data_IF_374618720149
#
_entry.id   IF_374618720149
#
_cell.length_a   1.000
_cell.length_b   1.000
_cell.length_c   1.000
_cell.angle_alpha   90.00
_cell.angle_beta   90.00
_cell.angle_gamma   90.00
#
_symmetry.space_group_name_H-M   'P 1'
#
loop_
_entity.id
_entity.type
_entity.pdbx_description
1 polymer ?
#
# COMPACT_ATOMS: atom_id res chain seq x y z
N UNK A 1 4.69 17.76 20.30
CA UNK A 1 3.44 17.90 19.83
C UNK A 1 3.36 16.59 19.23
N UNK A 2 2.56 15.71 19.69
CA UNK A 2 2.41 14.06 19.03
C UNK A 2 2.11 14.28 18.10
N UNK A 3 2.32 13.96 16.56
CA UNK A 3 2.27 13.47 15.41
C UNK A 3 1.17 11.87 15.89
N UNK A 4 -0.15 12.44 15.78
CA UNK A 4 -1.16 11.14 15.89
C UNK A 4 -0.79 10.48 14.30
N UNK A 5 0.11 9.74 14.37
CA UNK A 5 0.28 8.60 13.26
C UNK A 5 -1.10 8.03 12.94
N UNK A 6 -1.58 7.70 12.34
CA UNK A 6 -2.86 6.58 11.63
C UNK A 6 -2.64 5.60 11.68
N UNK A 7 -2.88 4.51 12.89
CA UNK A 7 -2.36 3.64 13.72
C UNK A 7 -3.14 2.48 12.65
N UNK A 8 -2.39 2.04 11.56
CA UNK A 8 -3.17 0.92 11.11
C UNK A 8 -2.89 -0.61 11.36
N UNK A 9 -3.65 -1.01 12.18
CA UNK A 9 -3.15 -2.57 12.43
C UNK A 9 -3.06 -3.48 11.65
N UNK A 10 -1.58 -4.34 10.72
CA UNK A 10 -1.36 -4.81 9.73
C UNK A 10 -1.43 -6.69 10.38
N UNK A 11 -2.55 -6.89 9.55
CA UNK A 11 -2.85 -8.92 9.91
C UNK A 11 -1.86 -9.36 8.81
N UNK A 12 -0.84 -10.74 9.74
CA UNK A 12 -0.31 -11.22 8.73
C UNK A 12 -0.57 -12.60 9.37
N UNK A 13 -1.10 -13.20 7.80
CA UNK A 13 -1.47 -14.69 8.12
C UNK A 13 0.09 -15.74 7.43
N UNK A 14 0.67 -16.68 8.22
CA UNK A 14 1.23 -17.41 7.99
C UNK A 14 1.28 -18.65 8.03
N UNK A 15 1.02 -19.42 6.75
CA UNK A 15 0.66 -21.06 6.42
C UNK A 15 1.58 -21.64 6.06
N UNK A 16 2.00 -22.66 7.15
CA UNK A 16 3.03 -23.54 6.40
C UNK A 16 2.97 -24.59 7.29
N UNK A 17 3.54 -26.14 6.50
CA UNK A 17 3.13 -27.48 7.48
C UNK A 17 4.92 -27.57 8.52
N UNK A 18 5.29 -26.63 8.43
CA UNK A 18 6.75 -27.18 8.99
C UNK A 18 6.44 -25.84 9.91
N UNK A 19 6.36 -26.08 11.44
CA UNK A 19 6.57 -25.30 12.80
C UNK A 19 7.77 -24.42 12.71
N UNK A 20 9.03 -24.98 12.52
CA UNK A 20 10.00 -24.49 12.57
C UNK A 20 9.83 -23.04 12.00
N UNK A 21 9.55 -23.31 11.06
CA UNK A 21 9.80 -22.21 9.45
C UNK A 21 8.76 -21.40 9.88
N UNK A 22 7.30 -21.29 9.97
CA UNK A 22 6.35 -20.63 10.44
C UNK A 22 6.94 -19.53 12.19
N UNK A 23 7.32 -20.21 12.82
CA UNK A 23 7.99 -19.76 13.99
C UNK A 23 9.31 -19.00 13.40
N UNK A 24 9.90 -19.12 12.77
CA UNK A 24 11.24 -18.65 11.95
C UNK A 24 10.39 -17.23 11.39
N UNK A 25 9.87 -17.42 10.72
CA UNK A 25 9.28 -16.07 9.62
C UNK A 25 8.47 -15.04 10.82
N UNK A 26 7.86 -15.74 11.41
CA UNK A 26 7.00 -15.01 13.02
C UNK A 26 7.75 -14.21 13.41
N UNK A 27 8.91 -14.47 13.95
CA UNK A 27 10.01 -14.24 15.49
C UNK A 27 10.79 -12.98 14.34
N UNK A 28 11.14 -13.13 13.06
CA UNK A 28 11.87 -12.21 11.89
C UNK A 28 10.94 -11.37 11.46
N UNK A 29 9.55 -11.50 11.30
CA UNK A 29 8.32 -10.51 10.87
C UNK A 29 8.39 -9.12 12.38
N UNK A 30 7.98 -9.99 13.14
CA UNK A 30 7.69 -9.68 14.65
C UNK A 30 8.63 -8.29 15.11
N UNK A 31 10.36 -8.56 14.82
CA UNK A 31 11.30 -7.62 15.27
C UNK A 31 11.11 -6.66 14.08
N UNK A 32 10.52 -6.66 12.33
CA UNK A 32 11.08 -6.27 11.52
C UNK A 32 9.63 -4.99 11.49
N UNK A 33 9.12 -5.52 11.55
CA UNK A 33 7.56 -4.61 12.09
C UNK A 33 7.66 -3.79 13.27
N UNK A 34 8.26 -4.37 14.50
CA UNK A 34 8.08 -3.36 15.68
C UNK A 34 9.61 -2.07 15.54
N UNK A 35 10.56 -2.70 14.79
CA UNK A 35 11.76 -1.70 14.06
C UNK A 35 11.04 -0.73 13.40
N UNK A 36 9.90 -0.91 12.77
CA UNK A 36 9.11 0.16 11.86
C UNK A 36 7.90 0.41 12.48
N UNK A 37 7.69 0.57 14.20
CA UNK A 37 6.65 1.48 15.00
C UNK A 37 5.41 0.95 14.13
N UNK A 38 5.35 -0.51 13.71
CA UNK A 38 4.03 -0.24 13.07
C UNK A 38 3.16 -1.59 13.94
N UNK A 39 2.19 -0.93 14.45
CA UNK A 39 1.38 -2.26 15.23
C UNK A 39 0.61 -3.24 14.18
N UNK A 40 0.82 -4.69 14.69
CA UNK A 40 0.79 -5.94 13.82
C UNK A 40 0.08 -6.76 14.58
N UNK A 41 -0.38 -8.36 13.72
CA UNK A 41 -0.82 -9.31 14.59
C UNK A 41 -0.49 -10.33 13.27
N UNK A 42 -0.11 -11.66 14.13
CA UNK A 42 0.83 -12.26 13.65
C UNK A 42 -0.46 -13.53 14.40
N UNK A 43 -0.67 -14.67 12.91
CA UNK A 43 -1.25 -15.57 12.58
C UNK A 43 -0.53 -16.89 12.02
N UNK A 44 -0.72 -18.06 12.80
CA UNK A 44 0.23 -18.82 12.58
C UNK A 44 -1.02 -20.58 11.99
N UNK A 45 -0.74 -20.84 10.88
CA UNK A 45 -1.63 -22.15 10.25
C UNK A 45 -0.67 -23.13 9.99
N UNK A 46 -1.16 -24.50 10.62
CA UNK A 46 -0.30 -25.65 9.73
C UNK A 46 -0.48 -25.91 8.58
N UNK A 47 -2.23 -25.45 7.85
CA UNK A 47 -2.50 -25.91 7.02
C UNK A 47 -3.36 -24.99 5.96
N UNK A 48 -3.53 -24.77 4.73
CA UNK A 48 -4.49 -24.08 4.28
C UNK A 48 -5.73 -24.17 4.65
N UNK A 49 -6.48 -25.39 5.11
CA UNK A 49 -7.59 -25.25 5.01
C UNK A 49 -8.47 -24.58 6.62
N UNK A 50 -6.79 -24.74 8.16
CA UNK A 50 -7.21 -23.39 9.02
C UNK A 50 -6.81 -22.32 8.26
N UNK A 51 -6.35 -21.73 7.72
CA UNK A 51 -6.74 -20.73 6.70
C UNK A 51 -7.95 -20.16 6.55
N UNK A 52 -7.95 -21.07 5.73
CA UNK A 52 -9.43 -20.78 4.93
C UNK A 52 -10.36 -20.46 5.46
N UNK A 53 -10.84 -21.48 6.79
CA UNK A 53 -11.83 -21.61 7.60
C UNK A 53 -11.44 -20.01 8.37
N UNK A 54 -10.27 -19.37 8.48
CA UNK A 54 -10.18 -18.10 9.42
C UNK A 54 -10.48 -16.97 8.75
N UNK A 55 -10.30 -16.85 6.99
CA UNK A 55 -10.01 -15.72 6.42
C UNK A 55 -11.88 -15.74 5.70
N UNK A 56 -12.12 -17.28 5.00
CA UNK A 56 -13.72 -17.54 4.63
C UNK A 56 -14.70 -17.48 5.76
N UNK A 57 -14.48 -18.25 6.05
CA UNK A 57 -16.04 -18.27 7.04
C UNK A 57 -15.80 -17.50 8.55
N UNK A 58 -14.82 -17.10 8.91
CA UNK A 58 -14.70 -16.26 10.06
C UNK A 58 -14.75 -14.94 9.67
N UNK A 59 -14.62 -14.42 8.21
CA UNK A 59 -14.81 -13.15 7.85
C UNK A 59 -13.01 -12.04 8.13
N UNK A 60 -12.32 -12.79 8.60
CA UNK A 60 -10.97 -12.21 9.05
C UNK A 60 -10.38 -11.97 7.74
N UNK A 61 -10.01 -10.38 7.81
CA UNK A 61 -8.89 -10.04 6.94
C UNK A 61 -7.37 -10.15 6.75
N UNK A 62 -6.56 -10.39 6.46
CA UNK A 62 -4.91 -10.54 6.50
C UNK A 62 -4.96 -9.47 4.73
N UNK A 63 -3.66 -8.70 5.50
CA UNK A 63 -3.15 -7.64 4.74
C UNK A 63 -1.31 -7.94 4.18
N UNK A 64 -0.99 -9.13 4.76
CA UNK A 64 0.09 -9.72 3.90
C UNK A 64 -0.20 -11.45 4.36
N UNK A 65 0.36 -12.45 3.70
CA UNK A 65 -0.21 -13.83 3.44
C UNK A 65 1.28 -14.52 3.41
N UNK A 66 1.91 -14.97 4.23
CA UNK A 66 3.06 -15.94 3.88
C UNK A 66 2.75 -17.07 3.71
N UNK A 67 2.61 -18.05 2.36
CA UNK A 67 1.90 -19.14 1.68
C UNK A 67 3.45 -20.14 1.83
N UNK A 68 3.40 -20.79 2.14
CA UNK A 68 4.89 -22.11 2.18
C UNK A 68 4.09 -23.02 1.13
N UNK A 69 4.78 -23.22 -0.23
CA UNK A 69 4.41 -24.69 -0.98
C UNK A 69 5.13 -25.36 -1.13
N UNK A 70 4.82 -26.66 -0.76
CA UNK A 70 5.27 -28.12 -0.59
C UNK A 70 4.78 -28.95 -1.77
N UNK A 71 5.38 -29.83 -1.80
CA UNK A 71 4.93 -30.91 -2.57
C UNK A 71 3.03 -31.42 -3.05
N UNK A 72 3.03 -31.07 -2.01
CA UNK A 72 0.70 -30.73 -1.90
C UNK A 72 0.75 -29.37 -2.63
N UNK A 73 1.06 -28.78 -3.43
CA UNK A 73 0.96 -27.57 -3.73
C UNK A 73 -0.25 -27.10 -4.40
N UNK A 74 -1.53 -28.17 -4.99
CA UNK A 74 -2.68 -27.82 -5.91
C UNK A 74 -3.42 -27.18 -4.91
N UNK A 75 -3.58 -27.19 -4.02
CA UNK A 75 -4.73 -26.88 -2.55
C UNK A 75 -3.98 -25.12 -2.31
N UNK A 76 -2.91 -25.34 -2.03
CA UNK A 76 -2.56 -24.34 -1.65
C UNK A 76 -2.10 -22.80 -2.94
N UNK A 77 -1.88 -23.33 -4.29
CA UNK A 77 -2.02 -22.51 -5.25
C UNK A 77 -3.74 -22.10 -5.16
N UNK A 78 -4.27 -23.28 -5.36
CA UNK A 78 -5.89 -22.63 -5.46
C UNK A 78 -6.67 -21.10 -4.09
N UNK A 79 -5.77 -21.81 -2.67
CA UNK A 79 -5.69 -21.11 -1.37
C UNK A 79 -5.49 -19.72 -2.08
N UNK A 80 -4.25 -19.59 -2.69
CA UNK A 80 -3.72 -18.25 -3.46
C UNK A 80 -4.35 -17.29 -3.62
N UNK A 81 -5.56 -18.27 -5.00
CA UNK A 81 -6.02 -17.66 -6.26
C UNK A 81 -6.97 -17.04 -5.41
N UNK A 82 -7.77 -18.02 -4.73
CA UNK A 82 -9.38 -17.64 -3.49
C UNK A 82 -8.53 -16.22 -2.63
N UNK A 83 -7.39 -16.07 -2.07
CA UNK A 83 -6.81 -15.34 -1.37
C UNK A 83 -6.77 -13.55 -2.44
N UNK A 84 -6.34 -13.73 -3.13
CA UNK A 84 -6.22 -12.23 -4.20
C UNK A 84 -7.07 -12.26 -5.25
N UNK A 85 -8.46 -13.22 -5.11
CA UNK A 85 -9.86 -12.91 -5.68
C UNK A 85 -10.79 -11.95 -5.11
N UNK A 86 -10.84 -12.41 -3.38
CA UNK A 86 -11.38 -12.32 -2.34
C UNK A 86 -10.88 -10.87 -1.51
N UNK A 87 -9.49 -10.90 -1.84
CA UNK A 87 -8.88 -9.69 -1.58
C UNK A 87 -7.29 -9.03 -2.18
N UNK A 88 -7.89 -8.18 -3.52
CA UNK A 88 -6.79 -8.01 -4.26
C UNK A 88 -5.51 -6.58 -3.82
N UNK A 89 -5.74 -6.18 -2.81
CA UNK A 89 -4.93 -5.46 -1.98
C UNK A 89 -4.15 -6.24 -1.02
N UNK A 90 -4.49 -7.76 -0.99
CA UNK A 90 -3.43 -8.21 0.18
C UNK A 90 -2.27 -9.06 -0.52
N UNK A 91 -1.46 -8.78 0.02
CA UNK A 91 0.20 -8.99 -0.10
C UNK A 91 0.46 -10.32 -0.26
N UNK A 92 0.07 -11.42 -1.28
CA UNK A 92 0.55 -13.15 -1.11
C UNK A 92 2.33 -13.22 -1.04
N UNK A 93 2.52 -13.62 -0.48
CA UNK A 93 4.41 -13.91 -0.18
C UNK A 93 3.93 -15.41 -0.61
N UNK A 94 5.27 -16.06 -1.52
CA UNK A 94 5.00 -17.51 -1.75
C UNK A 94 6.25 -17.90 -1.22
N UNK A 95 6.35 -18.78 -0.32
CA UNK A 95 7.60 -19.58 0.37
C UNK A 95 7.64 -21.07 -0.24
N UNK A 96 9.09 -21.44 -0.90
CA UNK A 96 9.49 -22.72 -1.27
C UNK A 96 10.67 -23.01 -0.93
N UNK A 97 11.07 -24.43 -1.16
CA UNK A 97 12.76 -24.74 -0.89
C UNK A 97 13.04 -25.20 -2.33
N UNK A 98 12.26 -24.76 -3.36
CA UNK A 98 12.38 -24.96 -4.53
C UNK A 98 12.38 -23.58 -5.74
N UNK A 99 13.20 -22.92 -6.02
CA UNK A 99 13.57 -22.06 -6.77
C UNK A 99 12.37 -21.96 -8.18
N UNK A 100 12.40 -23.33 -8.68
CA UNK A 100 11.97 -23.63 -9.96
C UNK A 100 10.73 -23.37 -9.81
N UNK A 101 9.73 -23.45 -8.80
CA UNK A 101 8.50 -23.77 -8.16
C UNK A 101 7.72 -22.29 -8.60
N UNK A 102 8.63 -20.77 -8.50
CA UNK A 102 8.65 -19.86 -9.09
C UNK A 102 8.09 -19.76 -10.44
N UNK A 103 8.56 -20.45 -11.05
CA UNK A 103 8.40 -20.40 -12.70
C UNK A 103 6.81 -20.98 -12.89
N UNK A 104 6.31 -22.01 -12.01
CA UNK A 104 5.41 -22.80 -12.69
C UNK A 104 4.25 -22.34 -11.93
N UNK A 105 4.39 -21.28 -11.02
CA UNK A 105 3.35 -20.28 -10.56
C UNK A 105 2.91 -19.22 -11.40
N UNK A 106 3.61 -18.92 -11.94
CA UNK A 106 3.56 -17.65 -13.32
C UNK A 106 1.62 -17.24 -13.77
N UNK A 107 0.94 -18.32 -13.13
CA UNK A 107 -0.42 -18.42 -13.52
C UNK A 107 -0.73 -17.59 -11.93
N UNK A 108 -0.70 -17.38 -11.16
CA UNK A 108 -1.04 -16.97 -10.07
C UNK A 108 -0.41 -15.57 -9.46
N UNK A 109 -1.35 -14.68 -9.39
CA UNK A 109 -0.85 -13.34 -9.06
C UNK A 109 -0.73 -13.38 -7.55
N UNK A 110 1.07 -12.94 -6.93
CA UNK A 110 1.42 -13.20 -6.36
C UNK A 110 2.41 -11.68 -5.61
N UNK A 111 2.72 -11.30 -4.49
CA UNK A 111 3.10 -10.25 -4.45
C UNK A 111 4.51 -10.02 -4.52
N UNK A 112 5.11 -11.46 -4.17
CA UNK A 112 6.39 -11.87 -3.80
C UNK A 112 6.91 -12.93 -3.45
N UNK A 113 8.04 -13.83 -3.81
CA UNK A 113 8.51 -14.84 -3.48
C UNK A 113 9.90 -15.02 -2.71
N UNK A 114 9.53 -16.33 -1.57
CA UNK A 114 11.13 -16.34 -1.11
C UNK A 114 11.37 -17.51 -1.42
N UNK A 115 12.51 -17.73 -1.08
CA UNK A 115 13.33 -19.29 -1.32
C UNK A 115 14.14 -19.61 0.00
N UNK A 116 13.42 -20.81 0.56
CA UNK A 116 14.05 -21.87 1.16
C UNK A 116 15.68 -21.63 1.47
N UNK A 117 16.62 -21.94 2.43
CA UNK A 117 16.36 -21.15 3.63
C UNK A 117 16.31 -19.68 4.04
N UNK A 118 15.26 -19.23 4.27
CA UNK A 118 15.05 -17.46 4.59
C UNK A 118 15.81 -17.25 5.57
N UNK A 119 16.26 -16.15 5.30
CA UNK A 119 17.46 -15.08 5.47
C UNK A 119 16.72 -14.24 5.84
N UNK A 120 17.14 -13.37 6.97
CA UNK A 120 16.60 -12.17 7.57
C UNK A 120 16.68 -10.99 6.60
N UNK A 121 17.76 -10.90 5.42
CA UNK A 121 17.51 -10.09 4.54
C UNK A 121 16.54 -10.06 3.41
N UNK A 122 16.73 -10.93 3.10
CA UNK A 122 15.29 -11.60 1.99
C UNK A 122 14.14 -11.28 2.44
N UNK A 123 13.88 -11.59 4.03
CA UNK A 123 12.31 -11.71 4.05
C UNK A 123 12.37 -10.60 4.44
N UNK A 124 13.34 -9.58 5.07
CA UNK A 124 12.98 -7.73 5.31
C UNK A 124 13.00 -7.13 4.13
N UNK A 125 13.33 -7.22 2.86
CA UNK A 125 13.09 -6.61 1.82
C UNK A 125 11.81 -6.99 1.55
N UNK A 126 11.68 -8.20 1.42
CA UNK A 126 10.03 -8.44 0.92
C UNK A 126 9.07 -8.27 1.64
N UNK A 127 8.38 -7.90 2.80
CA UNK A 127 7.66 -7.68 3.77
C UNK A 127 8.23 -6.25 4.08
N UNK A 128 9.22 -5.46 3.97
CA UNK A 128 8.65 -3.82 3.53
C UNK A 128 8.55 -3.46 2.28
N UNK A 129 8.61 -4.49 1.29
CA UNK A 129 7.96 -3.88 0.10
C UNK A 129 6.24 -4.21 -0.15
N UNK A 130 5.76 -5.69 0.66
CA UNK A 130 4.68 -5.59 1.24
C UNK A 130 3.85 -4.49 1.88
N UNK A 131 4.47 -4.31 3.02
CA UNK A 131 3.94 -3.39 3.85
C UNK A 131 3.97 -2.20 2.96
N UNK A 132 4.72 -1.37 2.43
CA UNK A 132 4.53 -0.52 1.33
C UNK A 132 3.34 -0.32 0.45
N UNK A 133 3.17 -1.89 -0.20
CA UNK A 133 1.96 -1.82 -0.96
C UNK A 133 0.65 -1.72 0.00
N UNK A 134 0.05 -2.57 0.80
CA UNK A 134 -0.80 -2.51 2.21
C UNK A 134 -0.83 -1.25 2.86
N UNK A 135 0.01 -0.40 2.63
CA UNK A 135 0.05 0.85 3.20
C UNK A 135 -0.41 2.20 2.06
N UNK A 136 -0.52 2.04 0.83
CA UNK A 136 -0.43 2.42 -0.41
C UNK A 136 -2.10 2.18 -0.76
N UNK A 137 -2.52 1.10 -0.68
CA UNK A 137 -3.83 -0.24 -1.41
C UNK A 137 -5.05 1.24 0.04
N UNK A 138 -4.41 1.00 0.94
CA UNK A 138 -5.39 1.31 2.69
C UNK A 138 -6.00 2.10 2.18
N UNK A 139 -7.15 3.06 2.47
CA UNK A 139 -8.04 4.22 1.85
C UNK A 139 -7.30 5.73 3.15
N UNK A 140 -6.59 5.81 3.37
CA UNK A 140 -6.62 7.45 3.84
C UNK A 140 -7.50 8.47 3.62
N UNK A 141 -8.08 8.87 4.67
CA UNK A 141 -9.31 9.34 4.87
C UNK A 141 -8.67 11.15 5.22
N UNK A 142 -9.42 12.01 4.78
CA UNK A 142 -8.82 13.09 5.55
C UNK A 142 -10.82 13.50 5.49
N UNK A 143 -10.67 14.49 6.45
CA UNK A 143 -11.72 15.13 7.09
C UNK A 143 -11.86 16.41 6.55
N UNK A 144 -12.53 17.53 6.42
CA UNK A 144 -13.14 18.67 5.74
C UNK A 144 -13.92 19.09 6.12
N UNK A 145 -13.56 20.44 7.04
CA UNK A 145 -14.45 21.23 7.18
C UNK A 145 -15.08 22.12 6.71
N UNK A 146 -16.07 22.55 6.08
CA UNK A 146 -16.74 23.66 4.94
C UNK A 146 -18.23 24.36 5.23
N UNK A 147 -18.53 25.26 5.68
CA UNK A 147 -19.93 26.01 5.55
C UNK A 147 -20.86 25.13 6.96
N UNK A 148 -20.56 25.08 7.77
CA UNK A 148 -20.72 23.79 9.13
C UNK A 148 -21.22 22.77 8.98
N UNK A 149 -20.85 21.98 7.47
CA UNK A 149 -20.91 20.83 6.89
C UNK A 149 -19.30 20.02 7.41
N UNK A 150 -19.37 18.67 7.46
CA UNK A 150 -17.99 17.87 7.90
C UNK A 150 -18.22 16.81 6.98
N UNK A 151 -17.15 16.89 5.94
CA UNK A 151 -17.12 15.65 4.95
C UNK A 151 -16.06 14.83 4.94
N UNK A 152 -16.16 13.86 4.96
CA UNK A 152 -14.63 12.97 4.85
C UNK A 152 -14.39 12.29 3.67
N UNK A 153 -13.06 12.35 2.85
CA UNK A 153 -12.77 11.96 1.76
C UNK A 153 -11.86 11.16 1.58
N UNK A 154 -11.91 10.23 0.67
CA UNK A 154 -11.01 8.74 0.50
C UNK A 154 -9.67 9.82 -0.09
N UNK A 155 -9.07 9.70 0.14
CA UNK A 155 -7.56 10.00 -0.13
C UNK A 155 -6.96 9.89 -1.72
N UNK A 156 -7.16 8.78 -1.98
CA UNK A 156 -6.92 8.04 -3.05
C UNK A 156 -8.11 8.18 -4.01
N UNK A 157 -9.22 9.10 -3.81
CA UNK A 157 -9.87 9.56 -5.07
C UNK A 157 -9.61 10.97 -5.49
N UNK A 158 -8.45 11.80 -4.97
CA UNK A 158 -8.33 12.81 -4.89
C UNK A 158 -7.43 13.10 -5.95
N UNK A 159 -7.18 13.95 -6.78
CA UNK A 159 -6.16 13.69 -7.91
C UNK A 159 -5.44 14.96 -7.61
N UNK A 160 -6.11 16.23 -7.34
CA UNK A 160 -5.26 17.02 -6.81
C UNK A 160 -5.86 18.21 -6.10
N UNK A 161 -5.32 19.27 -5.67
CA UNK A 161 -6.07 20.23 -4.35
C UNK A 161 -5.50 21.60 -5.34
N UNK A 162 -6.44 22.51 -5.24
CA UNK A 162 -6.34 23.92 -5.41
C UNK A 162 -6.56 24.78 -4.71
N UNK A 163 -5.34 25.91 -4.16
CA UNK A 163 -5.56 27.10 -3.29
C UNK A 163 -6.60 27.64 -3.88
N UNK A 164 -7.61 28.89 -3.75
CA UNK A 164 -8.18 29.64 -4.10
C UNK A 164 -8.90 30.63 -2.92
N UNK A 165 -8.04 31.48 -2.84
CA UNK A 165 -7.69 32.65 -1.88
C UNK A 165 -7.45 31.72 -0.15
N UNK A 166 -8.34 32.02 0.74
CA UNK A 166 -8.74 31.24 1.95
C UNK A 166 -9.37 29.86 1.88
N UNK A 167 -9.68 29.34 0.73
CA UNK A 167 -10.24 27.78 0.48
C UNK A 167 -9.36 27.23 -0.32
N UNK A 168 -9.24 25.89 -0.17
CA UNK A 168 -8.88 24.89 -0.80
C UNK A 168 -9.32 24.14 -1.51
N UNK A 169 -9.41 23.97 -2.79
CA UNK A 169 -10.29 22.60 -3.41
C UNK A 169 -9.85 21.60 -3.65
N UNK A 170 -10.74 20.33 -3.12
CA UNK A 170 -10.37 18.84 -3.71
C UNK A 170 -10.92 18.80 -4.76
N UNK A 171 -10.17 18.26 -5.81
CA UNK A 171 -10.92 17.78 -7.11
C UNK A 171 -10.65 16.20 -6.94
N UNK A 172 -11.40 15.78 -6.99
CA UNK A 172 -11.55 14.15 -6.91
C UNK A 172 -12.47 13.35 -7.92
N UNK A 173 -12.24 11.72 -7.95
CA UNK A 173 -12.94 11.14 -9.10
C UNK A 173 -14.45 11.78 -9.08
N UNK A 174 -15.11 11.41 -7.74
CA UNK A 174 -16.45 11.91 -7.75
C UNK A 174 -16.86 13.62 -7.86
N UNK A 175 -16.02 14.17 -7.99
CA UNK A 175 -16.40 15.46 -7.80
C UNK A 175 -15.45 16.95 -7.25
N UNK A 176 -15.89 17.71 -6.64
CA UNK A 176 -14.97 18.82 -5.81
C UNK A 176 -15.89 18.90 -4.82
N UNK A 177 -15.27 18.82 -3.46
CA UNK A 177 -15.16 19.87 -2.19
C UNK A 177 -14.02 20.30 -2.10
N UNK A 178 -14.43 21.02 -0.90
CA UNK A 178 -14.02 22.69 -0.55
C UNK A 178 -13.69 23.01 0.72
N UNK A 179 -12.52 23.23 1.38
CA UNK A 179 -12.33 23.25 2.86
C UNK A 179 -11.60 24.78 3.00
N UNK A 180 -11.83 25.47 4.62
CA UNK A 180 -11.20 26.38 4.86
C UNK A 180 -10.17 26.36 5.43
N UNK A 181 -9.04 25.72 5.05
CA UNK A 181 -7.83 25.43 5.24
C UNK A 181 -6.60 25.85 4.36
N UNK A 182 -5.71 26.20 4.69
CA UNK A 182 -4.37 26.13 4.02
C UNK A 182 -3.56 25.17 3.53
N UNK A 183 -3.22 25.72 2.16
CA UNK A 183 -2.45 24.60 1.23
C UNK A 183 -1.32 23.59 1.98
N UNK A 184 -0.44 24.62 3.02
CA UNK A 184 0.49 23.57 4.02
C UNK A 184 0.23 22.92 4.93
N UNK A 185 -1.13 23.27 5.31
CA UNK A 185 -1.47 22.15 6.81
C UNK A 185 -2.09 21.32 5.83
N UNK A 186 -3.14 21.29 4.49
CA UNK A 186 -3.57 19.87 3.58
C UNK A 186 -2.12 19.61 3.30
N UNK A 187 -1.27 19.72 2.92
CA UNK A 187 -0.06 18.82 2.92
C UNK A 187 0.64 17.95 4.05
N UNK A 188 0.42 18.86 5.11
CA UNK A 188 1.16 17.77 6.12
C UNK A 188 -0.08 16.66 6.87
N UNK A 189 -1.05 16.70 5.95
CA UNK A 189 -2.39 15.60 6.53
C UNK A 189 -2.39 14.70 5.42
N UNK A 190 -2.11 14.79 3.78
CA UNK A 190 -2.04 14.24 2.17
C UNK A 190 -1.12 13.29 3.27
N UNK A 191 -0.84 12.13 2.28
CA UNK A 191 -0.52 10.73 2.24
C UNK A 191 1.00 11.23 1.53
N UNK A 192 2.39 10.21 1.21
CA UNK A 192 3.60 11.02 0.67
C UNK A 192 3.13 11.01 -0.75
N UNK A 193 2.46 10.40 -1.32
CA UNK A 193 2.31 10.47 -2.58
C UNK A 193 1.61 11.66 -3.78
N UNK A 194 1.53 12.68 -2.42
CA UNK A 194 1.03 14.18 -2.51
C UNK A 194 1.78 15.01 -2.86
N UNK A 195 2.35 15.62 -4.14
CA UNK A 195 2.99 16.97 -4.28
C UNK A 195 3.13 18.06 -4.14
N UNK A 196 3.47 18.88 -4.01
CA UNK A 196 3.72 20.00 -3.76
C UNK A 196 4.41 20.51 -5.25
N UNK A 197 3.51 20.89 -5.93
CA UNK A 197 3.85 21.28 -7.85
C UNK A 197 4.20 22.80 -7.58
N UNK A 198 2.98 23.83 -6.73
CA UNK A 198 2.97 25.03 -7.16
C UNK A 198 2.42 25.73 -5.77
N UNK A 199 2.72 26.56 -5.35
CA UNK A 199 2.67 27.72 -4.18
C UNK A 199 0.78 27.70 -3.66
N UNK A 200 0.14 27.25 -5.25
CA UNK A 200 -1.22 26.91 -5.44
C UNK A 200 -2.05 25.63 -5.60
N UNK A 201 -1.04 24.50 -6.28
CA UNK A 201 -1.60 23.18 -6.15
C UNK A 201 -0.23 22.12 -5.71
N UNK A 202 -1.55 21.15 -4.94
CA UNK A 202 -0.95 19.62 -4.63
C UNK A 202 -1.55 18.58 -5.45
N UNK A 203 -0.55 18.11 -5.96
CA UNK A 203 -0.77 17.05 -6.59
C UNK A 203 -0.72 15.29 -6.77
N UNK A 204 -1.57 14.66 -6.58
CA UNK A 204 -1.19 13.35 -6.34
C UNK A 204 -0.94 12.16 -7.31
N UNK A 205 0.56 11.81 -7.25
CA UNK A 205 1.46 11.12 -8.14
C UNK A 205 0.37 10.11 -9.08
N UNK A 206 -0.37 9.21 -8.33
CA UNK A 206 -1.13 8.09 -8.82
C UNK A 206 -2.15 8.07 -10.07
N UNK A 207 -2.15 10.18 -10.04
CA UNK A 207 -3.32 10.46 -11.31
C UNK A 207 -2.04 11.29 -12.47
N UNK A 208 -0.90 11.32 -12.49
CA UNK A 208 0.19 12.06 -13.28
C UNK A 208 0.40 10.93 -14.04
N UNK A 209 0.17 11.10 -15.73
CA UNK A 209 0.54 10.91 -16.91
C UNK A 209 1.82 11.51 -17.13
N UNK A 210 2.20 12.41 -16.86
CA UNK A 210 3.36 13.00 -17.21
C UNK A 210 3.72 14.12 -16.86
N UNK A 211 4.95 14.57 -16.49
CA UNK A 211 5.54 15.94 -16.08
C UNK A 211 6.47 16.45 -16.85
N UNK A 212 5.97 17.78 -17.28
CA UNK A 212 7.11 18.80 -18.57
C UNK A 212 7.84 19.99 -17.16
N UNK A 213 8.48 20.79 -18.23
CA UNK A 213 9.13 21.32 -17.43
C UNK A 213 7.89 22.70 -17.00
N UNK A 214 7.16 22.78 -17.24
CA UNK A 214 6.23 23.90 -16.73
C UNK A 214 4.61 23.28 -16.54
N UNK A 215 4.71 22.07 -16.39
CA UNK A 215 3.23 21.43 -15.96
C UNK A 215 3.61 20.01 -15.99
N UNK A 216 2.47 19.76 -14.70
CA UNK A 216 2.19 17.66 -14.68
C UNK A 216 0.78 17.91 -15.53
N UNK A 217 0.92 16.85 -16.30
CA UNK A 217 -0.32 16.19 -17.21
C UNK A 217 -0.95 14.87 -16.38
N UNK A 218 -2.19 14.99 -16.35
CA UNK A 218 -3.09 14.15 -15.41
C UNK A 218 -3.13 13.31 -16.32
N UNK A 219 -4.34 11.87 -15.89
CA UNK A 219 -4.46 10.93 -16.80
C UNK A 219 -5.83 11.05 -17.38
N UNK A 220 -6.53 11.86 -17.15
CA UNK A 220 -7.52 12.71 -17.55
C UNK A 220 -7.63 13.72 -18.27
N UNK A 221 -6.70 13.90 -18.98
CA UNK A 221 -6.02 15.39 -19.69
C UNK A 221 -5.97 16.35 -18.89
N UNK A 222 -6.00 16.40 -17.63
CA UNK A 222 -6.11 17.96 -16.94
C UNK A 222 -4.79 18.41 -16.70
N UNK A 223 -4.43 19.60 -17.11
CA UNK A 223 -2.96 20.35 -17.07
C UNK A 223 -2.99 21.03 -16.23
N UNK A 224 -1.97 21.00 -14.80
CA UNK A 224 -1.42 21.61 -13.97
C UNK A 224 0.32 22.02 -13.75
N UNK A 225 -0.32 23.82 -13.88
CA UNK A 225 1.17 24.34 -13.97
C UNK A 225 2.04 23.73 -12.50
N UNK A 226 3.46 24.23 -12.90
CA UNK A 226 4.60 23.97 -12.06
C UNK A 226 5.56 24.68 -12.31
N UNK A 227 6.29 25.48 -11.94
CA UNK A 227 7.52 26.09 -12.04
C UNK A 227 8.38 25.63 -12.64
N UNK A 228 9.10 25.97 -13.55
CA UNK A 228 10.60 24.78 -14.34
C UNK A 228 11.37 25.20 -13.02
N UNK A 229 11.95 25.78 -12.49
CA UNK A 229 12.54 25.52 -11.12
C UNK A 229 12.74 24.53 -10.37
N UNK A 230 10.82 23.64 -10.23
CA UNK A 230 11.10 22.54 -9.80
C UNK A 230 10.69 21.50 -10.65
N UNK A 231 10.64 21.45 -11.85
CA UNK A 231 10.99 20.28 -12.55
C UNK A 231 11.45 19.08 -12.72
N UNK A 232 13.00 19.50 -12.49
CA UNK A 232 14.16 18.62 -11.86
C UNK A 232 13.65 17.88 -10.44
N UNK A 233 13.50 18.24 -9.46
CA UNK A 233 13.34 17.71 -8.36
C UNK A 233 11.64 17.24 -8.28
N UNK A 234 10.95 17.39 -9.18
CA UNK A 234 9.45 16.52 -9.12
C UNK A 234 9.89 15.42 -9.88
N UNK A 235 10.21 15.44 -11.44
CA UNK A 235 10.66 14.44 -11.96
C UNK A 235 11.62 13.06 -11.60
N UNK A 236 12.62 13.55 -10.53
CA UNK A 236 13.54 12.44 -9.34
C UNK A 236 12.20 11.94 -8.74
N UNK A 237 11.56 12.88 -7.94
CA UNK A 237 10.77 11.86 -6.84
C UNK A 237 9.24 11.17 -7.60
N UNK A 238 9.18 11.63 -8.99
CA UNK A 238 8.40 10.76 -9.18
C UNK A 238 8.55 9.76 -10.08
N UNK A 239 9.82 9.81 -10.53
CA UNK A 239 10.67 8.25 -11.03
C UNK A 239 10.85 7.66 -10.23
N UNK A 240 11.21 7.48 -8.82
CA UNK A 240 11.33 7.22 -7.34
C UNK A 240 10.03 6.78 -7.39
N UNK A 241 8.74 7.15 -7.21
CA UNK A 241 7.67 6.90 -6.56
C UNK A 241 7.25 5.72 -7.51
N UNK A 242 7.32 6.04 -9.21
CA UNK A 242 6.97 5.03 -10.12
C UNK A 242 7.30 3.77 -10.25
N UNK A 243 9.08 3.71 -10.27
CA UNK A 243 9.81 2.63 -10.03
C UNK A 243 9.84 1.78 -8.01
N UNK A 244 9.05 2.58 -7.30
CA UNK A 244 8.55 1.74 -6.18
C UNK A 244 7.18 1.12 -5.82
N UNK A 245 6.15 1.35 -6.62
CA UNK A 245 5.20 0.88 -7.04
C UNK A 245 4.89 -0.33 -8.73
#
# INVERSE_FOLDING_TARGET
METKGVFFLINIAICDSNDLQREHIAALADIILSKCSVEHKIFSFANGKEMSDFVFTRGNVCDIVFLGIDSDSENRLELSLRLTDAFPDAQVILVSAYAENARSICAVKYADFLVEPINADDLQLVLIRALQNVIKAQPAYITLSYDNAVTVLNTNEIKYCESNGRKLIFHTLSGTYTAYTKISEATDKLPPNFVRLHKSFIVNFDYIAAIYPYAARLRDGTEISSPQKKYKTVKEMFISYSDAG
#
